data_IF_700189042552
#
_entry.id   IF_700189042552
#
_cell.length_a   1.000
_cell.length_b   1.000
_cell.length_c   1.000
_cell.angle_alpha   90.00
_cell.angle_beta   90.00
_cell.angle_gamma   90.00
#
_symmetry.space_group_name_H-M   'P 1'
#
loop_
_entity.id
_entity.type
_entity.pdbx_description
1 polymer ?
#
# COMPACT_ATOMS: atom_id res chain seq x y z
N UNK A 1 20.20 -15.96 8.59
CA UNK A 1 19.00 -15.42 7.56
C UNK A 1 17.73 -15.93 8.04
N UNK A 2 17.17 -17.46 8.06
CA UNK A 2 16.18 -18.02 7.70
C UNK A 2 15.59 -17.51 9.22
N UNK A 3 16.98 -17.38 10.98
CA UNK A 3 16.31 -17.37 11.70
C UNK A 3 15.48 -15.53 11.81
N UNK A 4 16.15 -14.57 11.10
CA UNK A 4 15.47 -13.12 11.75
C UNK A 4 14.25 -13.21 10.46
N UNK A 5 13.83 -13.72 9.48
CA UNK A 5 12.26 -14.17 8.78
C UNK A 5 11.65 -14.51 9.94
N UNK A 6 11.78 -15.84 10.20
CA UNK A 6 11.14 -16.34 11.41
C UNK A 6 10.19 -15.65 12.39
N UNK A 7 11.54 -14.78 12.86
CA UNK A 7 10.79 -13.79 14.09
C UNK A 7 10.46 -12.58 13.60
N UNK A 8 10.44 -11.85 12.37
CA UNK A 8 9.65 -10.99 12.31
C UNK A 8 8.41 -11.29 11.60
N UNK A 9 8.30 -12.12 10.37
CA UNK A 9 7.32 -12.68 9.86
C UNK A 9 6.51 -13.26 11.29
N UNK A 10 6.76 -14.24 11.99
CA UNK A 10 6.38 -14.58 13.12
C UNK A 10 5.61 -13.43 14.06
N UNK A 11 6.30 -12.36 14.08
CA UNK A 11 6.05 -11.37 15.17
C UNK A 11 4.63 -10.27 14.25
N UNK A 12 4.64 -10.08 13.11
CA UNK A 12 3.56 -9.74 12.03
C UNK A 12 2.39 -10.77 12.29
N UNK A 13 2.21 -12.25 12.08
CA UNK A 13 1.46 -13.23 12.12
C UNK A 13 1.22 -12.91 13.44
N UNK A 14 1.68 -12.89 14.77
CA UNK A 14 1.23 -13.22 16.07
C UNK A 14 0.19 -11.91 16.43
N UNK A 15 0.21 -10.86 16.03
CA UNK A 15 -0.13 -9.92 15.38
C UNK A 15 -2.24 -9.99 15.41
N UNK A 16 -2.55 -10.71 15.99
CA UNK A 16 -3.92 -10.85 15.55
C UNK A 16 -4.79 -10.42 15.03
N UNK A 17 -4.58 -9.04 14.19
CA UNK A 17 -5.38 -8.31 13.12
C UNK A 17 -6.21 -7.15 13.85
N UNK A 18 -5.56 -6.98 14.95
CA UNK A 18 -6.47 -5.46 15.70
C UNK A 18 -5.75 -4.72 15.22
N UNK A 19 -6.38 -3.39 14.99
CA UNK A 19 -5.80 -1.61 14.27
C UNK A 19 -5.05 -1.33 16.03
N UNK A 20 -4.07 -0.88 14.90
CA UNK A 20 -2.42 -0.48 16.01
C UNK A 20 -1.26 -1.37 16.20
N UNK A 21 -2.03 -3.35 16.32
CA UNK A 21 -1.20 -3.69 16.47
C UNK A 21 0.44 -4.07 16.10
N UNK A 22 -0.13 -3.62 14.42
CA UNK A 22 1.32 -3.76 13.81
C UNK A 22 2.41 -2.65 13.85
N UNK A 23 1.74 -1.27 14.71
CA UNK A 23 2.47 0.11 14.87
C UNK A 23 3.48 -0.32 15.43
N UNK A 24 3.71 -0.68 16.59
CA UNK A 24 5.00 -0.66 17.35
C UNK A 24 5.98 -1.53 16.63
N UNK A 25 5.73 -2.46 15.83
CA UNK A 25 6.34 -3.20 15.44
C UNK A 25 7.21 -2.95 13.96
N UNK A 26 6.14 -2.07 13.54
CA UNK A 26 7.25 -0.99 12.34
C UNK A 26 7.98 0.18 12.83
N UNK A 27 7.74 0.88 14.21
CA UNK A 27 8.34 1.73 14.96
C UNK A 27 9.23 1.11 15.00
N UNK A 28 9.74 -0.23 15.56
CA UNK A 28 11.03 -0.73 15.86
C UNK A 28 12.04 -0.95 14.99
N UNK A 29 11.05 -1.20 13.73
CA UNK A 29 12.00 -1.95 12.28
C UNK A 29 12.43 -0.69 11.60
N UNK A 30 11.95 0.56 11.52
CA UNK A 30 11.93 1.79 10.46
C UNK A 30 13.16 1.79 10.41
N UNK A 31 14.51 1.98 10.99
CA UNK A 31 15.97 2.08 10.93
C UNK A 31 16.63 1.25 9.87
N UNK A 32 15.65 -0.47 10.06
CA UNK A 32 16.77 -1.32 9.49
C UNK A 32 15.80 -1.57 8.19
N UNK A 33 14.50 -1.35 7.88
CA UNK A 33 13.40 -1.67 7.13
C UNK A 33 13.47 -1.85 5.76
N UNK A 34 14.13 -0.96 5.24
CA UNK A 34 14.25 -0.75 3.80
C UNK A 34 15.39 -1.86 3.19
N UNK A 35 16.85 -1.96 4.30
CA UNK A 35 17.64 -2.66 3.66
C UNK A 35 17.78 -4.32 4.31
N UNK A 36 16.68 -4.66 5.14
CA UNK A 36 16.25 -5.64 5.54
C UNK A 36 14.84 -6.32 3.93
N UNK A 37 14.20 -5.74 3.45
CA UNK A 37 13.53 -5.99 2.81
C UNK A 37 14.13 -6.16 1.24
N UNK A 38 14.38 -5.13 1.01
CA UNK A 38 15.77 -5.31 -0.40
C UNK A 38 16.92 -6.17 -0.69
N UNK A 39 17.26 -6.25 0.44
CA UNK A 39 18.98 -6.93 0.43
C UNK A 39 18.58 -8.17 1.14
N UNK A 40 17.82 -8.60 2.10
CA UNK A 40 17.92 -10.12 2.37
C UNK A 40 16.14 -10.83 1.60
N UNK A 41 15.32 -10.05 1.00
CA UNK A 41 14.49 -10.58 0.70
C UNK A 41 14.02 -10.39 -1.02
N UNK A 42 14.42 -9.86 -1.34
CA UNK A 42 14.02 -8.73 -2.64
C UNK A 42 13.23 -8.40 -3.19
N UNK A 43 12.00 -7.66 -1.98
CA UNK A 43 11.09 -7.46 -2.06
C UNK A 43 11.23 -6.36 -3.28
N UNK A 44 10.36 -6.38 -4.43
CA UNK A 44 10.04 -5.36 -5.49
C UNK A 44 8.48 -5.10 -5.69
N UNK A 45 7.34 -5.51 -4.68
CA UNK A 45 6.18 -5.25 -4.56
C UNK A 45 5.85 -3.60 -4.77
N UNK A 46 6.49 -2.45 -4.23
CA UNK A 46 6.61 -1.15 -5.15
C UNK A 46 6.89 -1.18 -6.13
N UNK A 47 8.17 -1.81 -7.00
CA UNK A 47 8.40 -1.38 -8.59
C UNK A 47 6.67 -2.34 -9.12
N UNK A 48 6.66 -3.55 -8.99
CA UNK A 48 5.59 -3.99 -9.73
C UNK A 48 4.32 -3.24 -9.66
N UNK A 49 3.99 -2.25 -8.45
CA UNK A 49 2.64 -1.72 -8.29
C UNK A 49 2.97 -0.71 -9.29
N UNK A 50 4.02 -0.32 -9.15
CA UNK A 50 3.82 1.20 -9.51
C UNK A 50 4.53 1.03 -11.43
N UNK A 51 4.66 -0.41 -11.58
CA UNK A 51 4.64 -0.59 -13.24
C UNK A 51 3.09 -0.49 -13.85
N UNK A 52 2.47 -1.14 -13.42
CA UNK A 52 0.78 -0.91 -13.41
C UNK A 52 0.19 0.26 -12.90
N UNK A 53 0.87 1.11 -12.19
CA UNK A 53 0.19 2.07 -11.76
C UNK A 53 0.62 3.29 -12.84
N UNK A 54 1.49 3.40 -13.74
CA UNK A 54 2.05 4.13 -14.55
C UNK A 54 1.18 3.63 -16.19
N UNK A 55 1.14 2.42 -15.99
CA UNK A 55 0.54 1.92 -17.68
C UNK A 55 -1.16 2.45 -17.49
N UNK A 56 -1.63 3.13 -16.12
CA UNK A 56 -3.10 3.24 -16.01
C UNK A 56 -3.03 4.58 -15.81
N UNK A 57 -1.93 5.71 -15.70
CA UNK A 57 -1.78 6.53 -15.37
C UNK A 57 -1.36 7.66 -15.85
N UNK A 58 -1.12 7.51 -17.02
CA UNK A 58 0.26 8.45 -17.97
C UNK A 58 0.15 10.17 -17.42
N UNK A 59 -0.59 10.81 -16.87
CA UNK A 59 -0.47 12.05 -16.72
C UNK A 59 0.41 12.06 -15.15
N UNK A 60 1.47 12.83 -15.48
CA UNK A 60 2.49 12.87 -14.61
C UNK A 60 2.14 13.88 -13.40
N UNK A 61 0.95 14.66 -14.21
CA UNK A 61 0.41 16.22 -13.03
C UNK A 61 -0.19 15.51 -11.95
N UNK A 62 -0.69 14.19 -11.82
CA UNK A 62 -1.86 13.49 -11.39
C UNK A 62 -1.40 14.14 -9.78
N UNK A 63 -2.27 14.18 -8.92
CA UNK A 63 -2.31 14.44 -7.64
C UNK A 63 -2.24 12.65 -6.90
N UNK A 64 -1.29 12.10 -6.34
CA UNK A 64 -1.35 10.60 -5.74
C UNK A 64 -1.31 10.71 -4.21
N UNK A 65 -2.32 10.19 -3.74
CA UNK A 65 -1.83 9.69 -1.90
C UNK A 65 -1.10 8.11 -2.26
N UNK A 66 -0.06 8.16 -1.51
CA UNK A 66 0.24 7.22 -1.18
C UNK A 66 -0.18 6.31 0.12
N UNK A 67 -0.95 5.37 0.10
CA UNK A 67 -1.00 4.41 1.13
C UNK A 67 -0.88 3.82 2.21
N UNK A 68 -0.64 4.51 3.10
CA UNK A 68 0.42 3.26 4.01
C UNK A 68 2.33 3.58 3.28
N UNK A 69 2.23 4.62 3.29
CA UNK A 69 3.45 4.87 2.59
C UNK A 69 4.91 4.16 3.18
N UNK A 70 4.72 4.00 4.30
CA UNK A 70 5.88 3.90 5.43
C UNK A 70 7.19 4.80 5.30
N UNK A 71 8.53 4.00 5.06
CA UNK A 71 9.59 4.98 4.27
C UNK A 71 9.57 5.51 3.54
N UNK A 72 8.58 5.48 2.30
CA UNK A 72 8.62 6.22 1.41
C UNK A 72 9.22 5.35 -0.01
N UNK A 73 9.54 3.63 -0.61
CA UNK A 73 9.40 3.28 -0.92
C UNK A 73 8.63 3.29 -2.31
N UNK A 74 7.33 3.25 -1.79
CA UNK A 74 6.63 3.57 -3.56
C UNK A 74 6.63 4.97 -4.05
N UNK A 75 6.50 6.11 -3.18
CA UNK A 75 6.79 7.61 -3.18
C UNK A 75 8.19 7.36 -4.40
N UNK A 76 8.97 6.61 -3.64
CA UNK A 76 10.41 6.84 -4.32
C UNK A 76 10.33 6.12 -5.94
N UNK A 77 9.85 4.92 -5.98
CA UNK A 77 9.30 4.44 -7.34
C UNK A 77 8.74 5.81 -8.48
N UNK A 78 7.77 6.44 -8.00
CA UNK A 78 6.86 7.58 -8.69
C UNK A 78 7.44 7.79 -8.71
N UNK A 79 8.25 8.85 -7.82
CA UNK A 79 9.39 10.11 -8.09
C UNK A 79 10.62 9.64 -9.24
N UNK A 80 10.88 8.45 -9.21
CA UNK A 80 11.98 7.92 -10.33
C UNK A 80 11.23 7.89 -11.99
N UNK A 81 9.73 7.33 -11.70
CA UNK A 81 9.09 6.86 -13.00
C UNK A 81 8.39 8.99 -13.62
N UNK A 82 8.91 10.33 -12.41
CA UNK A 82 8.46 11.41 -12.44
C UNK A 82 7.19 12.06 -12.24
N UNK A 83 6.21 11.40 -11.70
CA UNK A 83 5.17 11.71 -10.54
C UNK A 83 6.15 12.95 -9.93
N UNK A 84 5.49 14.35 -9.53
CA UNK A 84 5.71 15.29 -8.44
C UNK A 84 4.74 15.51 -7.73
N UNK A 85 3.67 15.81 -7.61
CA UNK A 85 2.57 15.45 -6.76
C UNK A 85 2.32 14.24 -5.78
N UNK A 86 2.62 13.78 -4.78
CA UNK A 86 2.52 12.90 -4.04
C UNK A 86 2.34 13.59 -2.99
N UNK A 87 1.69 13.33 -2.17
CA UNK A 87 1.59 13.33 -0.43
C UNK A 87 1.30 11.43 -0.15
N UNK A 88 1.91 11.68 1.09
CA UNK A 88 2.11 9.87 2.26
C UNK A 88 1.46 10.35 3.37
N UNK A 89 0.92 8.60 2.77
CA UNK A 89 -0.23 9.03 4.52
C UNK A 89 0.22 7.51 5.08
N UNK A 90 0.61 7.40 6.55
CA UNK A 90 0.81 6.28 7.26
C UNK A 90 0.37 6.70 9.02
N UNK A 91 0.37 5.30 9.98
CA UNK A 91 0.16 4.96 10.92
C UNK A 91 1.32 5.85 12.10
N UNK A 92 2.63 5.43 11.41
CA UNK A 92 4.01 5.22 12.03
C UNK A 92 4.36 6.66 11.74
N UNK A 93 4.79 7.64 13.02
CA UNK A 93 5.77 8.90 12.82
C UNK A 93 7.28 8.88 12.91
N UNK A 94 7.39 7.18 13.13
CA UNK A 94 8.52 6.96 13.05
C UNK A 94 9.18 7.14 11.37
N UNK A 95 7.87 5.61 10.74
CA UNK A 95 8.13 5.82 9.34
C UNK A 95 8.07 6.96 8.53
N UNK A 96 7.00 7.96 8.87
CA UNK A 96 6.95 9.06 8.30
C UNK A 96 8.30 10.04 8.20
N UNK A 97 8.71 10.03 9.34
CA UNK A 97 10.28 10.67 9.57
C UNK A 97 11.72 10.32 8.54
N UNK A 98 11.60 8.92 8.05
CA UNK A 98 12.40 8.09 7.18
C UNK A 98 11.79 8.77 5.54
N UNK A 99 10.19 8.58 5.07
CA UNK A 99 9.94 8.82 4.23
C UNK A 99 10.25 10.55 4.06
N UNK A 100 10.47 11.77 5.18
CA UNK A 100 10.33 12.82 4.81
C UNK A 100 11.75 12.71 4.09
N UNK A 101 12.79 12.08 4.54
CA UNK A 101 14.41 12.39 4.46
C UNK A 101 14.73 12.23 3.36
N UNK A 102 13.82 11.25 2.38
CA UNK A 102 13.76 11.33 1.19
C UNK A 102 13.64 12.74 0.69
N UNK A 103 12.93 13.02 0.60
CA UNK A 103 12.37 14.58 0.10
C UNK A 103 11.32 14.65 -1.49
N UNK A 104 10.74 13.60 -1.25
CA UNK A 104 9.92 13.32 -2.71
C UNK A 104 8.04 13.51 -2.08
N UNK A 105 8.21 13.65 -1.03
CA UNK A 105 6.57 13.59 -0.62
C UNK A 105 6.04 15.34 -0.69
N UNK A 106 5.10 15.58 -1.17
CA UNK A 106 4.61 17.47 -0.50
C UNK A 106 4.02 17.26 0.47
N UNK A 107 3.37 15.94 1.05
CA UNK A 107 2.65 16.22 2.40
C UNK A 107 2.84 14.82 2.66
N UNK A 108 3.11 14.54 3.89
CA UNK A 108 2.88 13.58 4.72
C UNK A 108 2.14 13.46 6.15
N UNK A 109 1.01 12.65 6.01
CA UNK A 109 -0.06 12.33 6.69
C UNK A 109 -0.10 11.71 7.73
N UNK A 110 0.03 12.15 8.68
CA UNK A 110 0.08 10.56 9.99
C UNK A 110 -1.39 10.27 10.46
N UNK A 111 -2.21 9.29 9.99
CA UNK A 111 -3.29 8.65 9.91
C UNK A 111 -3.46 7.09 9.99
N UNK A 112 -4.43 6.65 10.89
CA UNK A 112 -5.05 5.53 10.81
C UNK A 112 -5.77 4.83 9.98
N UNK A 113 -5.64 4.66 8.84
CA UNK A 113 -6.67 3.89 7.45
C UNK A 113 -7.82 3.11 7.73
N UNK A 114 -7.40 2.19 9.53
CA UNK A 114 -8.47 1.50 9.55
C UNK A 114 -10.06 2.49 10.09
N UNK A 115 -9.70 3.63 10.23
CA UNK A 115 -10.76 4.85 10.73
C UNK A 115 -11.19 5.97 9.30
N UNK A 116 -11.96 6.98 9.71
CA UNK A 116 -12.10 7.80 8.37
C UNK A 116 -11.01 8.63 8.27
N UNK A 117 -10.52 8.50 6.89
CA UNK A 117 -9.40 9.39 6.46
C UNK A 117 -9.48 11.00 6.14
N UNK A 118 -9.12 12.06 7.13
CA UNK A 118 -9.24 13.18 6.93
C UNK A 118 -8.21 13.60 5.96
N UNK A 119 -9.25 13.55 4.51
CA UNK A 119 -8.33 14.41 3.34
C UNK A 119 -9.23 15.41 3.03
N UNK A 120 -9.46 16.44 3.83
CA UNK A 120 -10.83 17.27 3.98
C UNK A 120 -9.96 18.61 2.86
N UNK A 121 -10.08 19.22 2.11
CA UNK A 121 -9.38 20.09 1.05
C UNK A 121 -8.33 19.59 -0.11
N UNK A 122 -8.38 18.13 -0.18
CA UNK A 122 -7.53 17.82 -0.96
C UNK A 122 -8.19 16.93 -1.91
N UNK A 123 -8.00 16.76 -3.21
CA UNK A 123 -8.46 16.12 -4.37
C UNK A 123 -7.43 14.92 -5.00
N UNK A 124 -7.34 13.88 -5.09
CA UNK A 124 -6.78 13.19 -5.35
C UNK A 124 -7.41 12.32 -6.85
N UNK A 125 -6.77 12.49 -8.02
CA UNK A 125 -6.76 12.11 -9.08
C UNK A 125 -6.34 10.29 -8.93
N UNK A 126 -5.58 9.56 -8.40
CA UNK A 126 -4.98 8.36 -8.03
C UNK A 126 -4.77 8.24 -6.34
N UNK A 127 -4.70 6.65 -6.03
CA UNK A 127 -3.82 6.36 -5.14
C UNK A 127 -3.75 5.13 -5.15
N UNK A 128 -2.17 4.89 -4.20
CA UNK A 128 -1.42 3.35 -4.40
C UNK A 128 -1.38 2.81 -3.18
N UNK A 129 -1.87 1.59 -2.90
CA UNK A 129 -1.43 0.97 -1.85
C UNK A 129 -0.36 -0.16 -1.80
N UNK A 130 0.73 -0.11 -0.84
CA UNK A 130 1.65 -1.43 -1.22
C UNK A 130 1.88 -2.21 0.38
N UNK A 131 1.84 -3.34 0.63
CA UNK A 131 2.59 -4.03 2.11
C UNK A 131 1.30 -3.39 2.92
N UNK A 132 0.29 -2.73 2.85
CA UNK A 132 -1.03 -2.15 4.11
C UNK A 132 -2.17 -3.36 4.02
N UNK A 133 -1.99 -4.19 3.62
CA UNK A 133 -2.78 -5.27 3.49
C UNK A 133 -2.67 -6.97 4.03
N UNK A 134 -3.37 -7.35 5.00
CA UNK A 134 -3.25 -8.62 5.43
C UNK A 134 -2.75 -8.54 6.98
N UNK A 135 -2.86 -9.69 7.79
CA UNK A 135 -2.43 -9.79 9.06
C UNK A 135 -2.06 -8.52 10.25
N UNK A 136 -2.79 -8.05 10.96
CA UNK A 136 -2.28 -7.00 11.27
C UNK A 136 -2.38 -5.59 10.90
N UNK A 137 -3.16 -5.63 9.87
CA UNK A 137 -3.59 -4.61 9.08
C UNK A 137 -4.66 -4.45 8.31
N UNK A 138 -4.93 -3.76 7.04
CA UNK A 138 -5.75 -3.58 6.39
C UNK A 138 -6.51 -4.45 5.85
N UNK A 139 -8.11 -4.88 6.57
CA UNK A 139 -8.67 -6.19 5.86
C UNK A 139 -9.76 -5.77 4.45
N UNK A 140 -10.14 -6.47 3.72
CA UNK A 140 -11.18 -6.08 2.66
C UNK A 140 -12.29 -4.71 3.04
N UNK A 141 -13.07 -4.88 4.72
CA UNK A 141 -13.58 -4.38 4.79
C UNK A 141 -13.61 -2.42 4.71
N UNK A 142 -11.89 -2.50 5.23
CA UNK A 142 -11.59 -0.98 4.60
C UNK A 142 -11.27 -0.30 3.35
N UNK A 143 -11.51 -1.56 2.16
CA UNK A 143 -11.48 -0.95 0.91
C UNK A 143 -12.76 0.25 0.56
N UNK A 144 -13.53 0.28 1.23
CA UNK A 144 -14.62 0.67 0.45
C UNK A 144 -14.16 2.52 1.43
N UNK A 145 -13.68 3.02 2.31
CA UNK A 145 -13.04 3.95 2.38
C UNK A 145 -11.63 4.20 1.81
N UNK A 146 -10.43 3.50 1.53
CA UNK A 146 -9.52 3.50 0.41
C UNK A 146 -10.31 4.16 -0.96
N UNK A 147 -10.98 3.97 -1.15
CA UNK A 147 -11.44 3.54 -2.91
C UNK A 147 -12.03 5.21 -2.84
N UNK A 148 -12.86 5.96 -1.45
CA UNK A 148 -13.08 7.11 -1.48
C UNK A 148 -12.04 8.19 -1.52
N UNK A 149 -11.23 7.85 -1.20
CA UNK A 149 -10.15 8.75 -0.71
C UNK A 149 -9.56 9.52 -2.49
N UNK A 150 -9.97 9.07 -3.67
CA UNK A 150 -9.74 9.21 -4.69
C UNK A 150 -11.14 10.21 -5.21
N UNK A 151 -11.35 10.91 -6.32
CA UNK A 151 -12.21 11.38 -7.16
C UNK A 151 -13.33 10.84 -7.56
N UNK A 152 -13.95 10.70 -8.34
CA UNK A 152 -15.00 10.25 -9.56
C UNK A 152 -14.07 9.76 -10.73
N UNK A 153 -14.12 8.54 -10.27
CA UNK A 153 -13.12 8.20 -11.57
C UNK A 153 -11.57 8.34 -11.74
N UNK A 154 -11.58 8.31 -10.51
CA UNK A 154 -10.02 8.48 -9.84
C UNK A 154 -9.40 7.12 -9.75
N UNK A 155 -7.80 6.52 -10.15
CA UNK A 155 -7.30 5.71 -9.93
C UNK A 155 -6.97 4.82 -8.80
N UNK A 156 -7.41 3.79 -8.38
CA UNK A 156 -6.50 2.61 -7.71
C UNK A 156 -5.65 1.69 -7.64
N UNK A 157 -4.69 1.35 -7.18
CA UNK A 157 -3.59 0.34 -7.20
C UNK A 157 -3.57 0.17 -5.92
N UNK A 158 -3.97 -1.31 -5.59
CA UNK A 158 -3.59 -2.12 -4.71
C UNK A 158 -2.69 -3.32 -4.89
N UNK A 159 -1.57 -3.24 -4.25
CA UNK A 159 -0.85 -4.63 -3.62
C UNK A 159 -1.06 -5.15 -2.79
N UNK A 160 -1.68 -6.62 -3.15
CA UNK A 160 -2.31 -7.26 -1.56
C UNK A 160 -1.07 -8.52 -1.64
N UNK A 161 -0.70 -8.99 -0.50
CA UNK A 161 -0.17 -10.23 -0.12
C UNK A 161 -1.05 -11.72 -0.48
N UNK A 162 -0.47 -12.51 -1.04
CA UNK A 162 -1.37 -13.56 -1.70
C UNK A 162 -2.02 -14.67 -0.70
N UNK A 163 -1.77 -14.67 0.72
CA UNK A 163 -1.92 -15.15 2.00
C UNK A 163 -3.45 -14.22 1.77
N UNK A 164 -3.59 -13.23 2.60
CA UNK A 164 -5.00 -12.51 3.28
C UNK A 164 -5.62 -12.16 1.80
N UNK A 165 -4.83 -12.03 0.23
CA UNK A 165 -5.89 -11.80 -0.42
C UNK A 165 -6.66 -13.46 -0.80
N UNK A 166 -6.49 -14.66 -0.31
CA UNK A 166 -6.77 -15.88 -1.27
C UNK A 166 -7.78 -15.91 0.59
N UNK A 167 -7.32 -16.12 1.66
CA UNK A 167 -7.89 -15.98 2.84
C UNK A 167 -9.28 -15.22 3.48
N UNK A 168 -8.69 -13.63 3.20
CA UNK A 168 -9.82 -13.03 3.39
C UNK A 168 -10.81 -12.29 2.35
N UNK A 169 -10.65 -13.57 1.25
CA UNK A 169 -11.64 -13.60 -0.48
C UNK A 169 -11.68 -12.22 -0.71
N UNK A 170 -10.72 -11.46 -0.94
CA UNK A 170 -10.53 -10.18 -1.76
C UNK A 170 -10.85 -10.01 -2.92
N UNK A 171 -11.08 -10.88 -4.00
CA UNK A 171 -12.48 -11.40 -5.15
C UNK A 171 -13.57 -10.79 -4.99
N UNK A 172 -14.23 -11.72 -3.41
CA UNK A 172 -15.65 -11.51 -3.57
C UNK A 172 -16.05 -10.26 -3.09
N UNK A 173 -15.04 -9.30 -2.39
CA UNK A 173 -14.86 -8.18 -1.41
C UNK A 173 -15.14 -7.27 -3.16
N UNK A 174 -14.16 -7.00 -4.11
CA UNK A 174 -14.12 -6.19 -4.80
C UNK A 174 -15.64 -6.42 -5.79
N UNK A 175 -16.03 -7.93 -6.32
CA UNK A 175 -17.16 -8.02 -6.96
C UNK A 175 -18.21 -7.43 -6.00
N UNK A 176 -18.47 -7.20 -4.87
CA UNK A 176 -19.64 -6.91 -3.72
C UNK A 176 -19.68 -5.56 -4.07
N UNK A 177 -18.46 -4.78 -4.24
CA UNK A 177 -18.11 -3.20 -4.33
C UNK A 177 -18.32 -2.83 -6.10
N UNK A 178 -18.11 -3.63 -6.88
CA UNK A 178 -18.43 -3.46 -8.40
C UNK A 178 -20.13 -3.42 -8.58
N UNK A 179 -20.78 -4.30 -7.96
CA UNK A 179 -22.66 -4.36 -7.68
C UNK A 179 -23.21 -3.18 -6.70
N UNK A 180 -22.27 -2.94 -6.39
CA UNK A 180 -23.17 -1.73 -5.63
C UNK A 180 -22.61 -0.50 -6.02
N UNK A 181 -22.09 0.00 -7.25
CA UNK A 181 -21.34 0.67 -7.98
C UNK A 181 -20.46 1.50 -7.31
N UNK A 182 -19.94 1.27 -6.64
CA UNK A 182 -18.24 2.30 -6.40
C UNK A 182 -17.54 1.76 -6.30
N UNK A 183 -17.38 0.76 -7.36
CA UNK A 183 -15.63 0.76 -7.28
C UNK A 183 -15.73 -0.03 -8.84
N UNK A 184 -14.97 -0.26 -9.79
CA UNK A 184 -15.06 -1.14 -11.00
C UNK A 184 -13.52 -1.16 -10.97
N UNK A 185 -12.79 -2.99 -11.11
CA UNK A 185 -12.10 -3.19 -11.55
C UNK A 185 -11.50 -3.65 -12.93
N UNK A 186 -10.08 -2.91 -13.33
CA UNK A 186 -9.74 -2.65 -14.59
C UNK A 186 -8.85 -4.20 -14.80
N UNK A 187 -8.07 -4.27 -14.19
CA UNK A 187 -7.61 -4.99 -14.17
C UNK A 187 -7.00 -6.32 -12.50
N UNK A 188 -6.27 -7.56 -12.49
CA UNK A 188 -5.82 -8.25 -11.69
C UNK A 188 -4.85 -9.03 -12.13
N UNK A 189 -3.77 -9.00 -11.22
CA UNK A 189 -2.28 -10.01 -11.75
C UNK A 189 -1.44 -10.22 -10.92
N UNK A 190 -1.02 -11.51 -11.04
CA UNK A 190 -0.72 -12.24 -9.95
C UNK A 190 1.09 -12.13 -9.77
N UNK A 191 1.92 -11.81 -9.50
CA UNK A 191 2.82 -11.20 -9.58
C UNK A 191 4.14 -12.23 -7.84
N UNK A 192 5.29 -12.55 -8.38
CA UNK A 192 6.11 -12.68 -7.07
C UNK A 192 6.79 -11.49 -6.29
N UNK A 193 6.29 -11.07 -5.44
CA UNK A 193 6.52 -9.71 -5.15
C UNK A 193 8.15 -10.29 -3.70
N UNK A 194 8.79 -11.33 -3.48
CA UNK A 194 9.67 -11.22 -2.40
C UNK A 194 10.49 -12.29 -3.43
N UNK A 195 11.56 -12.32 -4.42
CA UNK A 195 12.41 -13.16 -5.12
C UNK A 195 12.91 -14.16 -4.62
N UNK A 196 13.33 -14.06 -2.92
CA UNK A 196 14.06 -15.30 -2.20
C UNK A 196 13.28 -16.17 -2.14
N UNK A 197 11.65 -15.59 -1.95
CA UNK A 197 10.66 -16.58 -1.13
C UNK A 197 9.61 -17.00 -1.68
N UNK A 198 10.09 -16.58 -3.10
CA UNK A 198 8.82 -17.43 -4.16
C UNK A 198 7.38 -16.70 -3.13
N UNK A 199 7.34 -15.80 -3.26
CA UNK A 199 5.51 -15.27 -2.30
C UNK A 199 4.96 -14.92 -3.65
N UNK A 200 3.38 -14.90 -4.07
CA UNK A 200 2.54 -14.83 -4.71
C UNK A 200 2.25 -13.42 -3.74
N UNK A 201 1.81 -12.21 -4.69
CA UNK A 201 1.30 -11.60 -4.78
C UNK A 201 -0.07 -10.75 -5.66
N UNK A 202 -1.04 -9.84 -5.18
CA UNK A 202 -1.95 -9.51 -6.65
C UNK A 202 -1.98 -8.12 -6.54
N UNK A 203 -1.35 -7.49 -7.32
CA UNK A 203 -1.95 -6.33 -8.14
C UNK A 203 -3.42 -6.40 -8.95
N UNK A 204 -3.90 -5.29 -7.73
CA UNK A 204 -5.47 -5.27 -8.76
C UNK A 204 -5.58 -3.37 -8.92
N UNK A 205 -5.73 -3.42 -9.54
CA UNK A 205 -6.14 -1.96 -10.16
C UNK A 205 -7.69 -1.95 -10.51
N UNK A 206 -8.31 -0.73 -10.61
CA UNK A 206 -9.29 0.11 -10.88
C UNK A 206 -9.97 1.52 -10.34
N UNK A 207 -10.83 1.69 -10.74
CA UNK A 207 -11.49 3.17 -10.44
C UNK A 207 -12.45 2.96 -9.48
N UNK A 208 -12.38 4.50 -9.10
CA UNK A 208 -13.42 4.95 -8.18
C UNK A 208 -14.92 5.28 -9.29
N UNK A 209 -15.76 4.65 -9.21
CA UNK A 209 -17.27 4.88 -10.33
C UNK A 209 -18.49 5.69 -9.40
#
# INVERSE_FOLDING_TARGET
MAKILEGFVARLTALGGGSGDSKDVYEDWAPTYERNLQEDYGYIAPNIAVDMFEAYCVDKATPILDLGCGTGLVGQELWERGYRNIDGLDISPKMLNEARDKGIYTELITSDMTQPIDISGREYGAAIGVGCFGGGHLGPNHLPGLIRTVRIYGLLVFFINGIPYREDNYPRHFKALEEQGGWRVLKTEEANYMQVLDRPGWVVVGHRT
#
